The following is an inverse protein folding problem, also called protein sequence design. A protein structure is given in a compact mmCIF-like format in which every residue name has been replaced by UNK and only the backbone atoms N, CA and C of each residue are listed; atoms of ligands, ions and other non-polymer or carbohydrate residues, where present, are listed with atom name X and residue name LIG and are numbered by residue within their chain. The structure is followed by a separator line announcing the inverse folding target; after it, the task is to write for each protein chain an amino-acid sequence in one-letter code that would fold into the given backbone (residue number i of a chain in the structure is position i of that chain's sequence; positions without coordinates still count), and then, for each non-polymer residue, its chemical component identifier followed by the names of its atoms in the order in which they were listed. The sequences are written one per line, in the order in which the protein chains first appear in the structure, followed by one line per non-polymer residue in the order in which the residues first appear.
data_IF_379163890878
#
_entry.id   IF_379163890878
#
_cell.length_a   1.000
_cell.length_b   1.000
_cell.length_c   1.000
_cell.angle_alpha   90.00
_cell.angle_beta   90.00
_cell.angle_gamma   90.00
#
_symmetry.space_group_name_H-M   'P 1'
#
loop_
_entity.id
_entity.type
_entity.pdbx_description
1 polymer ?
#
# COMPACT_ATOMS: atom_id res chain seq x y z
N UNK A 1 -4.91 -3.21 5.38
CA UNK A 1 -6.36 -3.47 6.46
C UNK A 1 -6.80 -2.11 5.89
N UNK A 2 -8.12 -2.40 5.17
CA UNK A 2 -9.11 -1.32 4.65
C UNK A 2 -9.81 -1.39 6.04
N UNK A 3 -9.98 0.23 6.28
CA UNK A 3 -10.97 0.27 6.88
C UNK A 3 -12.00 0.85 6.62
N UNK A 4 -13.03 -0.40 6.95
CA UNK A 4 -14.78 -0.25 6.44
C UNK A 4 -14.96 0.98 7.49
N UNK A 5 -15.65 2.00 7.42
CA UNK A 5 -16.30 3.14 7.98
C UNK A 5 -17.57 3.15 7.78
N UNK A 6 -17.99 2.36 9.23
CA UNK A 6 -19.36 1.97 9.13
C UNK A 6 -19.69 3.55 9.45
N UNK A 7 -20.91 3.16 8.75
CA UNK A 7 -21.95 4.88 8.81
C UNK A 7 -22.94 4.20 9.88
N UNK A 8 -22.91 5.01 11.10
CA UNK A 8 -23.66 4.66 12.07
C UNK A 8 -25.11 5.37 11.71
N UNK A 9 -26.17 4.59 11.82
CA UNK A 9 -27.60 4.85 12.25
C UNK A 9 -27.76 6.51 13.14
N UNK A 10 -28.88 7.16 13.05
CA UNK A 10 -28.90 8.56 13.52
C UNK A 10 -29.24 8.69 14.94
N UNK A 11 -29.86 7.34 15.37
CA UNK A 11 -29.87 6.76 16.77
C UNK A 11 -28.67 6.81 17.65
N UNK A 12 -27.42 5.98 16.92
CA UNK A 12 -26.75 5.26 17.13
C UNK A 12 -25.48 6.87 17.06
N UNK A 13 -25.88 7.40 16.14
CA UNK A 13 -25.01 8.83 16.52
C UNK A 13 -25.14 9.73 17.16
N UNK A 14 -26.42 9.67 17.52
CA UNK A 14 -26.78 11.07 18.89
C UNK A 14 -26.62 10.26 20.24
N UNK A 15 -26.57 9.07 20.27
CA UNK A 15 -25.82 8.11 21.29
C UNK A 15 -24.75 8.56 21.87
N UNK A 16 -24.20 8.36 20.96
CA UNK A 16 -22.53 8.16 20.83
C UNK A 16 -21.84 9.80 21.03
N UNK A 17 -22.56 10.52 20.99
CA UNK A 17 -22.60 12.33 20.92
C UNK A 17 -23.06 12.17 22.82
N UNK A 18 -24.00 11.64 22.93
CA UNK A 18 -24.15 11.83 24.69
C UNK A 18 -23.39 11.54 25.14
N UNK A 19 -23.25 10.43 24.83
CA UNK A 19 -21.95 9.48 25.92
C UNK A 19 -20.70 10.55 25.95
N UNK A 20 -20.56 10.98 25.18
CA UNK A 20 -19.25 11.56 24.92
C UNK A 20 -19.31 12.81 25.79
N UNK A 21 -20.58 13.54 25.43
CA UNK A 21 -20.94 14.46 26.91
C UNK A 21 -20.64 14.42 28.37
N UNK A 22 -20.96 12.99 29.08
CA UNK A 22 -21.19 12.52 29.83
C UNK A 22 -19.64 12.28 30.36
N UNK A 23 -18.61 11.82 29.51
CA UNK A 23 -17.22 11.27 29.62
C UNK A 23 -16.73 12.94 30.41
N UNK A 24 -16.48 12.67 31.93
CA UNK A 24 -15.49 14.02 32.47
C UNK A 24 -15.01 14.74 31.53
N UNK A 25 -14.39 16.28 31.93
CA UNK A 25 -13.11 16.08 31.18
C UNK A 25 -12.26 17.10 32.67
N UNK A 26 -11.22 17.08 33.32
CA UNK A 26 -10.41 16.13 33.40
C UNK A 26 -10.52 14.70 33.46
N UNK A 27 -10.06 13.67 32.63
CA UNK A 27 -10.40 12.14 32.63
C UNK A 27 -9.61 11.68 34.07
N UNK A 28 -10.22 10.63 34.70
CA UNK A 28 -10.46 10.69 36.26
C UNK A 28 -9.26 8.91 35.74
N UNK A 29 -10.07 8.38 34.71
CA UNK A 29 -9.35 6.82 34.54
C UNK A 29 -8.74 6.66 32.93
N UNK A 30 -7.89 5.74 32.95
CA UNK A 30 -7.51 5.08 31.50
C UNK A 30 -8.65 4.41 30.61
N UNK A 31 -9.40 4.03 31.61
CA UNK A 31 -11.00 3.04 30.85
C UNK A 31 -11.39 4.48 30.27
N UNK A 32 -11.99 5.81 31.12
CA UNK A 32 -12.52 6.33 30.29
C UNK A 32 -11.54 7.35 29.09
N UNK A 33 -10.34 7.24 29.23
CA UNK A 33 -9.52 7.89 28.45
C UNK A 33 -9.64 7.00 26.76
N UNK A 34 -9.69 5.66 27.32
CA UNK A 34 -9.91 4.84 25.83
C UNK A 34 -11.32 5.11 25.11
N UNK A 35 -12.61 5.05 25.99
CA UNK A 35 -13.60 5.04 25.67
C UNK A 35 -13.70 6.23 25.11
N UNK A 36 -13.31 7.86 25.33
CA UNK A 36 -13.24 8.75 24.36
C UNK A 36 -12.96 8.64 23.71
N UNK A 37 -11.60 8.23 23.50
CA UNK A 37 -10.70 7.81 22.14
C UNK A 37 -11.70 7.07 20.92
N UNK A 38 -12.34 5.75 21.55
CA UNK A 38 -13.01 4.83 20.77
C UNK A 38 -14.04 5.58 20.10
N UNK A 39 -14.83 6.60 20.77
CA UNK A 39 -16.57 7.10 20.30
C UNK A 39 -15.97 8.12 19.73
N UNK A 40 -14.63 8.97 19.87
CA UNK A 40 -14.06 10.38 18.63
C UNK A 40 -14.05 9.53 17.46
N UNK A 41 -13.29 8.36 17.46
CA UNK A 41 -13.26 7.39 16.24
C UNK A 41 -14.27 7.08 15.84
N UNK A 42 -15.48 6.59 16.27
CA UNK A 42 -16.46 6.63 15.59
C UNK A 42 -17.12 7.36 14.64
N UNK A 43 -17.28 8.77 15.70
CA UNK A 43 -17.75 9.76 14.56
C UNK A 43 -17.25 10.15 14.01
N UNK A 44 -16.19 10.54 13.84
CA UNK A 44 -14.97 10.72 13.00
C UNK A 44 -15.44 9.83 11.54
N UNK A 45 -15.39 7.83 11.69
CA UNK A 45 -15.35 7.29 10.80
C UNK A 45 -16.70 7.52 10.27
N UNK A 46 -17.95 8.09 11.27
CA UNK A 46 -19.30 8.09 10.04
C UNK A 46 -19.39 9.28 9.41
N UNK A 47 -18.26 10.46 9.74
CA UNK A 47 -18.42 11.69 8.93
C UNK A 47 -17.61 11.49 7.68
N UNK A 48 -16.47 10.57 7.89
CA UNK A 48 -15.99 10.07 6.56
C UNK A 48 -16.81 9.42 5.63
N UNK A 49 -17.70 8.59 5.86
CA UNK A 49 -18.53 7.46 5.17
C UNK A 49 -19.57 8.42 4.85
N UNK A 50 -20.17 9.26 5.26
CA UNK A 50 -20.74 10.26 5.13
C UNK A 50 -20.07 11.27 3.82
N UNK A 51 -19.16 11.53 3.54
CA UNK A 51 -18.44 12.44 2.99
C UNK A 51 -17.95 11.32 1.99
N UNK A 52 -17.46 10.45 1.80
CA UNK A 52 -17.12 9.94 1.05
C UNK A 52 -17.49 8.31 0.52
N UNK A 53 -18.01 8.33 -0.62
CA UNK A 53 -18.64 6.84 -1.26
C UNK A 53 -18.00 5.66 -0.64
N UNK A 54 -18.61 4.42 -0.40
CA UNK A 54 -18.03 3.36 0.12
C UNK A 54 -16.88 2.99 -1.15
N UNK A 55 -15.48 2.40 -0.12
CA UNK A 55 -14.37 2.28 -1.26
C UNK A 55 -14.89 0.83 -1.69
N UNK A 56 -15.00 0.53 -3.25
CA UNK A 56 -15.26 -0.59 -4.13
C UNK A 56 -13.55 -0.87 -3.91
N UNK A 57 -13.25 -2.09 -4.00
CA UNK A 57 -12.12 -2.54 -4.55
C UNK A 57 -12.02 -2.96 -6.35
N UNK A 58 -10.84 -2.46 -6.89
CA UNK A 58 -10.90 -2.42 -8.36
C UNK A 58 -10.77 -3.96 -8.33
N UNK A 59 -11.41 -4.73 -9.73
CA UNK A 59 -11.64 -6.21 -10.04
C UNK A 59 -9.67 -6.00 -10.13
N UNK A 60 -9.03 -7.18 -9.31
CA UNK A 60 -7.97 -7.51 -9.80
C UNK A 60 -7.21 -8.83 -10.28
N UNK A 61 -6.16 -8.88 -10.85
CA UNK A 61 -5.55 -10.30 -10.96
C UNK A 61 -4.29 -10.23 -9.80
N UNK A 62 -3.70 -11.04 -8.87
CA UNK A 62 -2.59 -10.88 -8.22
C UNK A 62 -1.53 -12.31 -8.91
N UNK A 63 -0.50 -11.38 -9.06
CA UNK A 63 0.48 -12.20 -9.66
C UNK A 63 1.61 -12.32 -8.14
N UNK A 64 2.55 -13.61 -7.89
CA UNK A 64 3.63 -13.46 -7.38
C UNK A 64 5.03 -13.54 -7.62
N UNK A 65 5.19 -13.02 -7.45
CA UNK A 65 6.76 -12.67 -8.55
C UNK A 65 7.98 -13.73 -7.43
N UNK A 66 8.62 -14.53 -7.79
CA UNK A 66 9.68 -14.91 -7.63
C UNK A 66 10.43 -15.49 -8.25
N UNK A 67 11.51 -16.46 -8.15
CA UNK A 67 12.27 -17.45 -8.77
C UNK A 67 11.88 -18.67 -9.94
N UNK A 68 10.45 -19.06 -9.65
CA UNK A 68 9.72 -19.85 -10.49
C UNK A 68 8.66 -18.95 -11.29
N UNK A 69 8.72 -17.37 -11.58
CA UNK A 69 8.21 -16.94 -12.20
C UNK A 69 8.80 -17.11 -13.53
N UNK A 70 7.75 -17.32 -14.68
CA UNK A 70 8.11 -17.56 -15.94
C UNK A 70 8.38 -16.30 -17.03
N UNK A 71 9.38 -16.29 -17.85
CA UNK A 71 9.48 -15.09 -19.02
C UNK A 71 8.26 -14.99 -19.87
N UNK A 72 7.40 -15.60 -19.65
CA UNK A 72 6.25 -15.10 -20.56
C UNK A 72 5.38 -14.18 -19.44
N UNK A 73 5.27 -14.55 -18.43
CA UNK A 73 4.24 -13.91 -17.43
C UNK A 73 5.04 -12.37 -17.28
N UNK A 74 6.67 -12.72 -16.87
CA UNK A 74 7.08 -10.96 -16.89
C UNK A 74 6.70 -9.96 -17.52
N UNK A 75 6.75 -10.99 -19.56
CA UNK A 75 6.70 -9.86 -20.57
C UNK A 75 5.13 -9.34 -20.47
N UNK A 76 4.47 -10.28 -20.07
CA UNK A 76 2.57 -9.88 -20.27
C UNK A 76 2.81 -8.52 -19.07
N UNK A 77 3.43 -8.40 -17.66
CA UNK A 77 3.36 -7.69 -16.83
C UNK A 77 4.02 -6.20 -17.33
N UNK A 78 5.18 -6.56 -18.06
CA UNK A 78 5.80 -5.50 -18.67
C UNK A 78 4.88 -4.68 -19.43
N UNK A 79 4.12 -5.45 -20.76
CA UNK A 79 3.47 -4.74 -21.66
C UNK A 79 2.33 -4.53 -20.83
N UNK A 80 1.61 -4.62 -19.85
CA UNK A 80 0.81 -4.05 -19.18
C UNK A 80 1.10 -2.98 -18.16
N UNK A 81 2.68 -2.58 -17.93
CA UNK A 81 3.25 -1.22 -16.90
C UNK A 81 3.41 -0.38 -17.68
N UNK A 82 3.78 -0.73 -19.53
CA UNK A 82 4.03 0.09 -20.57
C UNK A 82 3.27 1.02 -21.01
N UNK A 83 1.74 0.27 -20.74
CA UNK A 83 0.49 1.15 -20.96
C UNK A 83 0.15 1.71 -19.76
N UNK A 84 0.21 1.59 -18.62
CA UNK A 84 -0.16 1.79 -17.72
C UNK A 84 0.28 3.49 -17.09
N UNK A 85 -0.36 4.33 -16.71
CA UNK A 85 0.30 5.65 -16.28
C UNK A 85 0.45 5.54 -14.57
N UNK A 86 -0.11 4.90 -14.09
CA UNK A 86 -0.25 4.92 -12.30
C UNK A 86 -0.02 3.57 -12.26
N UNK A 87 0.54 3.71 -10.49
CA UNK A 87 0.98 2.51 -9.62
C UNK A 87 0.83 2.92 -8.46
N UNK A 88 0.39 1.67 -7.45
CA UNK A 88 1.17 2.12 -6.42
C UNK A 88 2.06 1.28 -5.99
N UNK A 89 3.08 1.68 -4.63
CA UNK A 89 4.16 0.83 -4.16
C UNK A 89 4.00 0.62 -2.81
N UNK A 90 3.68 -0.48 -2.20
CA UNK A 90 3.61 -0.70 -0.69
C UNK A 90 4.58 -1.63 -0.35
N UNK A 91 5.49 -1.62 1.21
CA UNK A 91 6.46 -2.57 1.59
C UNK A 91 5.96 -2.85 2.49
N UNK A 92 6.63 -3.96 2.80
CA UNK A 92 6.43 -4.88 4.44
C UNK A 92 7.80 -5.34 4.66
N UNK A 93 7.96 -4.48 5.73
CA UNK A 93 9.69 -4.97 6.55
C UNK A 93 9.82 -5.81 7.40
N UNK A 94 10.10 -7.21 7.71
CA UNK A 94 10.09 -7.85 8.69
C UNK A 94 11.14 -7.35 9.70
N UNK A 95 10.55 -6.91 11.02
CA UNK A 95 10.98 -6.19 12.14
C UNK A 95 11.24 -7.26 12.94
N UNK A 96 12.88 -7.98 12.71
CA UNK A 96 13.70 -9.09 13.56
C UNK A 96 14.18 -7.96 15.19
N UNK A 97 13.63 -8.30 15.83
CA UNK A 97 13.79 -8.14 17.45
C UNK A 97 15.79 -7.98 17.57
N UNK A 98 16.07 -6.16 17.62
CA UNK A 98 17.60 -5.88 17.67
C UNK A 98 17.99 -5.76 16.42
N UNK A 99 17.22 -6.03 14.71
CA UNK A 99 18.23 -6.09 14.02
C UNK A 99 17.32 -4.93 13.12
N UNK A 100 18.06 -4.48 12.53
CA UNK A 100 17.68 -3.49 10.94
C UNK A 100 16.57 -3.81 10.36
N UNK A 101 15.42 -3.03 10.19
CA UNK A 101 14.12 -3.98 9.45
C UNK A 101 14.54 -4.27 8.11
N UNK A 102 14.12 -5.29 7.77
CA UNK A 102 14.91 -6.32 6.60
C UNK A 102 13.62 -5.93 5.58
N UNK A 103 14.09 -5.66 4.40
CA UNK A 103 13.03 -5.41 3.30
C UNK A 103 12.63 -7.32 2.72
N UNK A 104 11.66 -7.20 2.78
CA UNK A 104 10.60 -8.57 2.88
C UNK A 104 9.97 -8.82 1.67
N UNK A 105 9.12 -8.16 1.55
CA UNK A 105 7.95 -7.93 0.51
C UNK A 105 7.76 -6.65 0.14
N UNK A 106 7.66 -6.59 -0.93
CA UNK A 106 6.82 -5.14 -2.04
C UNK A 106 5.64 -5.32 -2.93
N UNK A 107 4.49 -4.64 -2.75
CA UNK A 107 3.15 -4.89 -3.20
C UNK A 107 3.12 -3.87 -5.09
N UNK A 108 3.22 -4.01 -5.65
CA UNK A 108 2.92 -3.29 -6.92
C UNK A 108 1.94 -3.64 -7.14
N UNK A 109 0.87 -2.17 -6.99
CA UNK A 109 -0.08 -2.38 -8.00
C UNK A 109 0.08 -1.61 -9.75
N UNK A 110 -0.68 -2.04 -10.36
CA UNK A 110 -0.82 -1.46 -11.73
C UNK A 110 -2.13 -1.04 -12.02
N UNK A 111 -2.14 -0.08 -12.18
CA UNK A 111 -3.50 0.21 -12.79
C UNK A 111 -3.79 0.27 -14.24
N UNK A 112 -4.96 -0.53 -15.00
CA UNK A 112 -4.80 -0.84 -16.29
C UNK A 112 -6.19 0.08 -16.19
N UNK A 113 -6.06 0.43 -17.80
CA UNK A 113 -7.12 0.88 -18.64
C UNK A 113 -8.55 0.22 -18.40
N UNK A 114 -10.04 0.64 -17.65
CA UNK A 114 -11.19 0.01 -17.68
C UNK A 114 -11.24 -0.06 -16.20
N UNK A 115 -10.58 0.17 -16.01
CA UNK A 115 -11.41 0.57 -13.67
C UNK A 115 -10.90 -1.24 -13.66
N UNK A 116 -9.59 -1.73 -13.49
CA UNK A 116 -8.79 -2.82 -13.40
C UNK A 116 -7.78 -2.88 -12.56
N UNK A 117 -6.94 -3.43 -12.15
CA UNK A 117 -5.19 -3.59 -12.00
C UNK A 117 -4.58 -5.17 -11.73
N UNK A 118 -3.29 -5.69 -12.05
CA UNK A 118 -2.61 -6.27 -11.48
C UNK A 118 -1.92 -5.90 -10.28
N UNK A 119 -2.30 -6.69 -9.09
CA UNK A 119 -1.74 -6.59 -8.05
C UNK A 119 -0.40 -7.88 -7.76
N UNK A 120 1.22 -6.86 -7.83
CA UNK A 120 2.26 -7.81 -8.14
C UNK A 120 3.25 -8.00 -6.39
N UNK A 121 2.25 -9.08 -5.78
CA UNK A 121 3.35 -9.65 -4.51
C UNK A 121 5.05 -10.15 -4.35
N UNK A 122 6.11 -9.27 -4.29
CA UNK A 122 7.46 -9.56 -5.41
C UNK A 122 8.01 -9.46 -3.65
N UNK A 123 8.38 -11.24 -3.82
CA UNK A 123 9.62 -11.44 -3.02
C UNK A 123 10.57 -11.68 -2.68
N UNK A 124 10.69 -10.28 -1.99
CA UNK A 124 12.56 -9.36 -2.43
C UNK A 124 13.62 -10.94 -2.06
N UNK A 125 13.49 -11.97 -0.82
CA UNK A 125 14.19 -13.05 -0.73
C UNK A 125 14.33 -14.34 -1.70
N UNK A 126 13.33 -14.18 -2.79
CA UNK A 126 13.20 -15.46 -3.49
C UNK A 126 12.98 -14.96 -4.95
N UNK A 127 13.41 -13.57 -5.66
CA UNK A 127 14.13 -13.18 -6.66
C UNK A 127 14.65 -14.38 -7.30
N UNK A 128 14.81 -14.82 -8.85
CA UNK A 128 15.65 -15.13 -9.50
C UNK A 128 17.27 -14.68 -9.21
N UNK A 129 18.05 -15.55 -9.52
CA UNK A 129 19.68 -14.81 -9.80
C UNK A 129 19.85 -14.10 -10.85
N UNK A 130 20.53 -13.03 -10.37
CA UNK A 130 20.96 -11.93 -11.03
C UNK A 130 21.53 -12.00 -12.43
N UNK A 131 21.99 -12.88 -12.40
CA UNK A 131 22.39 -13.18 -14.52
C UNK A 131 21.03 -14.01 -15.12
N UNK A 132 19.80 -14.32 -14.69
CA UNK A 132 18.65 -15.11 -15.17
C UNK A 132 18.10 -13.86 -15.57
N UNK A 133 17.39 -14.50 -17.10
CA UNK A 133 16.82 -13.86 -18.04
C UNK A 133 15.45 -12.88 -17.02
N UNK A 134 14.73 -13.63 -16.48
CA UNK A 134 13.71 -13.33 -15.46
C UNK A 134 14.29 -11.95 -14.38
N UNK A 135 15.18 -12.47 -13.75
CA UNK A 135 15.66 -10.78 -13.03
C UNK A 135 15.78 -9.61 -14.24
N UNK A 136 16.14 -9.79 -14.94
CA UNK A 136 16.54 -8.63 -15.94
C UNK A 136 15.24 -8.49 -16.41
N UNK A 137 14.30 -8.99 -16.49
CA UNK A 137 12.43 -8.82 -16.69
C UNK A 137 12.17 -7.90 -15.67
N UNK A 138 12.32 -8.61 -14.77
CA UNK A 138 11.46 -7.78 -13.14
C UNK A 138 12.24 -6.29 -13.10
N UNK A 139 13.97 -6.20 -13.70
CA UNK A 139 14.73 -5.23 -13.20
C UNK A 139 13.89 -4.22 -14.27
N UNK A 140 13.85 -4.67 -15.80
CA UNK A 140 13.24 -4.08 -16.58
C UNK A 140 11.42 -3.03 -16.28
N UNK A 141 11.00 -4.15 -15.89
CA UNK A 141 9.47 -3.49 -15.29
C UNK A 141 9.80 -2.77 -14.44
N UNK A 142 10.65 -2.26 -13.26
CA UNK A 142 10.88 -1.56 -12.59
C UNK A 142 11.58 0.02 -12.91
N UNK A 143 12.03 -0.04 -14.20
CA UNK A 143 12.95 1.07 -14.75
C UNK A 143 11.61 1.69 -15.21
N UNK A 144 10.54 0.79 -16.13
CA UNK A 144 9.06 1.44 -16.25
C UNK A 144 8.42 1.92 -15.41
N UNK A 145 8.57 1.20 -14.33
CA UNK A 145 7.28 1.49 -12.98
C UNK A 145 8.00 3.44 -12.74
N UNK A 146 8.95 3.26 -12.73
CA UNK A 146 9.95 4.54 -12.21
C UNK A 146 10.50 5.77 -13.36
N UNK A 147 9.68 5.60 -14.57
CA UNK A 147 9.99 6.13 -15.76
C UNK A 147 9.00 7.46 -15.72
N UNK A 148 9.56 8.71 -15.74
CA UNK A 148 9.35 10.20 -15.46
C UNK A 148 7.80 10.22 -15.98
N UNK A 149 7.52 9.50 -16.93
CA UNK A 149 6.05 9.48 -17.40
C UNK A 149 4.80 8.99 -16.13
N UNK A 150 5.22 8.10 -15.21
CA UNK A 150 4.41 7.52 -14.56
C UNK A 150 4.22 8.02 -13.32
N UNK A 151 3.04 8.36 -13.05
CA UNK A 151 2.70 8.30 -11.44
C UNK A 151 2.49 7.44 -10.40
N UNK A 152 3.85 7.61 -8.91
CA UNK A 152 3.80 6.54 -8.08
C UNK A 152 2.93 7.17 -7.07
N UNK A 153 2.03 6.36 -6.25
CA UNK A 153 1.47 6.28 -5.16
C UNK A 153 2.21 5.59 -4.19
N UNK A 154 3.09 5.88 -2.92
CA UNK A 154 3.34 5.04 -2.09
C UNK A 154 2.59 5.43 -0.94
N UNK A 155 2.44 4.00 -0.14
CA UNK A 155 1.90 4.08 1.32
C UNK A 155 3.11 4.33 2.19
N UNK A 156 3.28 5.23 3.43
CA UNK A 156 3.88 5.77 3.92
C UNK A 156 5.17 6.76 3.23
N UNK A 157 6.11 6.52 3.10
CA UNK A 157 7.46 7.42 2.73
C UNK A 157 7.97 6.89 1.83
N UNK A 158 8.46 7.44 0.96
CA UNK A 158 9.12 7.07 -0.06
C UNK A 158 10.33 6.69 0.43
N UNK A 159 11.26 6.83 1.22
CA UNK A 159 12.55 6.62 2.09
C UNK A 159 11.96 4.73 2.26
N UNK A 160 11.44 4.53 2.80
CA UNK A 160 10.83 3.04 2.66
C UNK A 160 11.25 2.28 1.32
N UNK A 161 11.47 2.62 0.19
CA UNK A 161 11.75 2.34 -0.82
C UNK A 161 13.18 2.16 -1.17
N UNK A 162 14.26 2.90 -0.04
CA UNK A 162 15.71 3.27 -0.11
C UNK A 162 15.95 1.81 0.25
N UNK A 163 15.54 0.92 1.48
CA UNK A 163 16.43 -0.31 2.14
C UNK A 163 16.18 -1.63 0.85
N UNK A 164 15.61 -1.67 0.05
CA UNK A 164 15.40 -2.44 -0.92
C UNK A 164 16.22 -2.05 -2.35
N UNK A 165 16.82 -1.04 -2.46
CA UNK A 165 17.94 -0.49 -3.94
C UNK A 165 18.99 -2.17 -3.58
N UNK A 166 19.40 -3.02 -2.29
CA UNK A 166 19.92 -3.77 -2.14
C UNK A 166 19.59 -4.79 -3.27
N UNK A 167 18.40 -5.27 -3.58
CA UNK A 167 18.39 -6.23 -4.74
C UNK A 167 18.49 -5.99 -5.86
N UNK A 168 19.05 -4.93 -6.11
CA UNK A 168 19.26 -3.92 -7.31
C UNK A 168 18.18 -4.19 -8.63
N UNK A 169 17.35 -4.14 -8.55
CA UNK A 169 15.59 -4.20 -9.10
C UNK A 169 15.35 -2.05 -10.04
N UNK A 170 15.97 -1.83 -8.87
CA UNK A 170 15.99 -0.09 -9.10
C UNK A 170 17.01 0.63 -8.30
N UNK A 171 17.13 1.86 -8.34
CA UNK A 171 18.37 2.50 -8.00
C UNK A 171 18.18 3.79 -6.84
N UNK A 172 18.77 4.05 -6.47
CA UNK A 172 18.17 5.28 -5.22
C UNK A 172 18.09 7.04 -6.04
N UNK A 173 18.55 6.76 -7.58
CA UNK A 173 18.41 7.64 -8.55
C UNK A 173 16.64 7.47 -9.11
N UNK A 174 16.62 6.22 -8.85
CA UNK A 174 15.18 5.76 -9.70
C UNK A 174 14.09 6.50 -8.77
N UNK A 175 14.42 6.25 -7.62
CA UNK A 175 13.49 6.84 -6.14
C UNK A 175 13.31 8.35 -6.24
N UNK A 176 14.25 8.70 -6.81
CA UNK A 176 14.34 10.25 -6.24
C UNK A 176 14.16 11.47 -7.52
N UNK A 177 14.38 10.78 -8.76
CA UNK A 177 13.99 11.05 -9.90
C UNK A 177 12.30 10.91 -10.28
N UNK A 178 11.80 10.17 -9.27
CA UNK A 178 10.19 9.72 -9.37
C UNK A 178 9.60 11.24 -8.40
N UNK A 179 8.33 11.66 -8.52
CA UNK A 179 7.53 11.89 -7.92
C UNK A 179 5.92 11.74 -7.58
N UNK A 180 6.56 10.90 -6.79
CA UNK A 180 5.38 9.74 -5.48
C UNK A 180 5.03 10.95 -4.86
N UNK A 181 3.21 10.83 -5.08
CA UNK A 181 2.49 11.27 -4.32
C UNK A 181 2.43 10.68 -2.89
#
# INVERSE_FOLDING_TARGET
MFFYCRMLSEKEYQEIQLQLKHIPTPVSSKYQSNLRKRLRKQIKEHELATQFPPFEPLPHISYFINRITTEACLRQLIQAATVSLEFTIDTESINIYKKTNKPALMQLQIFLPHNSSFILLIEMYHLPNENNICFKLIQELFKIVFSQNKQIYIWGSKNELYPFVIFKLFSREHIDSSHPI
#
